data_IF_386579709731
#
_entry.id   IF_386579709731
#
_cell.length_a   1.000
_cell.length_b   1.000
_cell.length_c   1.000
_cell.angle_alpha   90.00
_cell.angle_beta   90.00
_cell.angle_gamma   90.00
#
_symmetry.space_group_name_H-M   'P 1'
#
loop_
_entity.id
_entity.type
_entity.pdbx_description
1 polymer ?
#
# COMPACT_ATOMS: atom_id res chain seq x y z
N UNK A 1 -6.08 -1.43 35.29
CA UNK A 1 -6.32 -1.33 34.12
C UNK A 1 -4.70 -0.69 33.80
N UNK A 2 -4.17 -1.25 32.70
CA UNK A 2 -2.76 -0.96 32.87
C UNK A 2 -2.74 0.48 31.89
N UNK A 3 -1.17 0.92 31.63
CA UNK A 3 -1.14 2.58 30.89
C UNK A 3 -1.39 1.81 29.45
N UNK A 4 -1.80 1.10 28.88
CA UNK A 4 -1.98 0.61 27.48
C UNK A 4 -3.36 1.05 27.90
N UNK A 5 -3.99 0.48 28.49
CA UNK A 5 -5.48 0.87 28.38
C UNK A 5 -6.36 1.86 28.40
N UNK A 6 -5.38 2.52 29.70
CA UNK A 6 -5.83 4.46 29.90
C UNK A 6 -5.27 5.21 28.57
N UNK A 7 -4.25 4.31 27.64
CA UNK A 7 -3.62 5.61 26.64
C UNK A 7 -4.61 5.66 25.87
N UNK A 8 -4.99 7.63 25.86
CA UNK A 8 -5.39 7.92 24.33
C UNK A 8 -4.97 8.20 23.20
N UNK A 9 -5.18 7.08 22.17
CA UNK A 9 -4.26 7.08 20.88
C UNK A 9 -4.62 7.20 19.61
N UNK A 10 -4.19 8.32 19.32
CA UNK A 10 -4.83 9.53 18.04
C UNK A 10 -3.66 8.74 16.72
N UNK A 11 -4.28 7.74 16.14
CA UNK A 11 -3.85 7.20 14.52
C UNK A 11 -4.04 8.16 13.40
N UNK A 12 -3.20 9.19 12.76
CA UNK A 12 -3.50 10.50 11.75
C UNK A 12 -2.71 9.26 10.14
N UNK A 13 -4.40 9.04 9.56
CA UNK A 13 -4.24 8.44 8.49
C UNK A 13 -5.43 7.48 8.22
N UNK A 14 -6.06 7.40 6.89
CA UNK A 14 -6.93 6.30 6.67
C UNK A 14 -6.56 5.28 5.54
N UNK A 15 -5.48 5.37 5.47
CA UNK A 15 -4.85 4.58 4.28
C UNK A 15 -4.46 3.02 4.97
N UNK A 16 -3.83 1.87 4.32
CA UNK A 16 -3.32 0.66 5.04
C UNK A 16 -2.86 0.67 5.84
N UNK A 17 -1.93 1.50 6.05
CA UNK A 17 -0.59 1.70 7.22
C UNK A 17 -1.47 1.86 8.61
N UNK A 18 -2.29 3.30 8.57
CA UNK A 18 -2.93 4.09 9.93
C UNK A 18 -3.87 2.79 10.28
N UNK A 19 -4.97 2.32 9.02
CA UNK A 19 -5.53 1.28 9.82
C UNK A 19 -5.17 -0.10 10.36
N UNK A 20 -4.29 -0.76 9.84
CA UNK A 20 -2.91 -1.94 10.33
C UNK A 20 -2.73 -1.38 11.61
N UNK A 21 -2.11 -0.20 11.64
CA UNK A 21 -1.39 0.55 13.01
C UNK A 21 -2.72 0.36 13.84
N UNK A 22 -3.69 1.02 13.88
CA UNK A 22 -4.98 1.22 14.61
C UNK A 22 -5.14 -0.52 15.44
N UNK A 23 -5.31 -1.43 14.12
CA UNK A 23 -6.01 -2.83 14.39
C UNK A 23 -4.98 -3.30 15.20
N UNK A 24 -3.76 -3.21 15.23
CA UNK A 24 -2.09 -4.31 16.11
C UNK A 24 -2.42 -3.60 17.47
N UNK A 25 -2.51 -2.15 17.51
CA UNK A 25 -2.55 -1.35 18.68
C UNK A 25 -3.79 -1.78 19.50
N UNK A 26 -4.66 -2.02 18.52
CA UNK A 26 -6.16 -2.58 19.52
C UNK A 26 -6.15 -4.27 19.98
N UNK A 27 -5.78 -4.88 19.10
CA UNK A 27 -5.61 -6.75 19.50
C UNK A 27 -4.36 -6.25 20.34
N UNK A 28 -3.63 -5.67 20.55
CA UNK A 28 -2.16 -5.36 21.64
C UNK A 28 -2.97 -4.90 22.90
N UNK A 29 -3.90 -4.44 23.33
CA UNK A 29 -4.68 -4.67 24.82
C UNK A 29 -4.81 -2.98 24.83
N UNK A 30 -4.51 -1.56 23.95
CA UNK A 30 -4.97 -0.34 23.78
C UNK A 30 -5.98 -0.06 23.83
N UNK A 31 -7.26 0.25 24.29
CA UNK A 31 -8.63 0.52 24.55
C UNK A 31 -9.18 1.78 23.93
N UNK A 32 -8.57 2.73 23.96
CA UNK A 32 -8.69 4.10 23.27
C UNK A 32 -7.95 3.95 22.17
N UNK A 33 -8.35 3.84 20.98
CA UNK A 33 -7.87 3.82 19.86
C UNK A 33 -8.76 5.12 18.94
N UNK A 34 -8.23 6.16 18.36
CA UNK A 34 -9.13 6.68 17.57
C UNK A 34 -8.55 7.19 16.01
N UNK A 35 -8.57 6.74 14.79
CA UNK A 35 -8.44 7.25 13.76
C UNK A 35 -8.92 8.10 13.47
N UNK A 36 -8.18 8.97 12.65
CA UNK A 36 -8.63 10.56 12.29
C UNK A 36 -8.09 10.50 10.81
N UNK A 37 -8.59 10.78 9.76
CA UNK A 37 -8.27 11.07 8.04
C UNK A 37 -9.11 11.92 7.62
N UNK A 38 -8.29 12.62 6.84
CA UNK A 38 -9.07 13.86 5.77
C UNK A 38 -10.26 12.59 4.85
N UNK A 39 -9.85 11.62 4.28
CA UNK A 39 -10.60 10.36 3.72
C UNK A 39 -10.02 9.27 3.95
N UNK A 40 -11.58 8.29 4.47
CA UNK A 40 -11.41 6.88 4.39
C UNK A 40 -11.91 6.04 3.27
N UNK A 41 -12.16 6.47 2.33
CA UNK A 41 -12.50 6.13 1.08
C UNK A 41 -11.80 6.53 -0.46
N UNK A 42 -10.76 7.66 -0.30
CA UNK A 42 -10.09 8.21 -1.34
C UNK A 42 -8.65 7.95 -0.99
N UNK A 43 -7.94 6.64 -0.73
CA UNK A 43 -6.81 6.91 -0.51
C UNK A 43 -6.03 6.13 -1.57
N UNK A 44 -4.66 6.34 -1.39
CA UNK A 44 -3.10 5.98 -2.43
C UNK A 44 -3.78 4.05 -2.37
N UNK A 45 -3.95 3.40 -1.20
CA UNK A 45 -4.46 2.45 -0.88
C UNK A 45 -5.15 1.70 -1.99
N UNK A 46 -6.05 2.59 -2.26
CA UNK A 46 -7.73 1.94 -2.76
C UNK A 46 -6.81 2.50 -4.77
N UNK A 47 -5.38 2.33 -4.81
CA UNK A 47 -5.73 2.63 -6.29
C UNK A 47 -4.42 1.78 -6.81
N UNK A 48 -3.35 1.20 -5.41
CA UNK A 48 -2.66 0.63 -5.81
C UNK A 48 -2.76 -1.10 -6.48
N UNK A 49 -2.12 -1.82 -6.87
CA UNK A 49 -2.56 -2.86 -7.85
C UNK A 49 -3.04 -4.21 -6.58
N UNK A 50 -2.20 -4.19 -5.52
CA UNK A 50 -2.61 -5.10 -4.63
C UNK A 50 -2.08 -6.11 -4.53
N UNK A 51 -0.89 -6.45 -5.13
CA UNK A 51 0.10 -7.64 -5.12
C UNK A 51 1.14 -7.56 -3.75
N UNK A 52 0.89 -8.87 -3.32
CA UNK A 52 1.57 -8.64 -2.34
C UNK A 52 3.41 -9.39 -2.86
N UNK A 53 4.18 -8.20 -3.01
CA UNK A 53 5.49 -8.39 -3.87
C UNK A 53 6.32 -7.64 -3.10
N UNK A 54 7.46 -8.12 -2.28
CA UNK A 54 8.44 -7.01 -2.08
C UNK A 54 9.46 -6.24 -3.66
N UNK A 55 8.96 -5.92 -4.49
CA UNK A 55 9.34 -4.97 -5.71
C UNK A 55 9.22 -3.78 -5.06
N UNK A 56 10.49 -3.25 -5.83
CA UNK A 56 10.54 -1.71 -5.62
C UNK A 56 10.34 -0.89 -3.79
N UNK A 57 10.92 -1.93 -2.92
CA UNK A 57 10.88 -1.90 -1.62
C UNK A 57 11.96 -0.12 -1.63
N UNK A 58 11.88 -0.12 -0.62
CA UNK A 58 12.59 1.67 -0.37
C UNK A 58 14.16 1.19 0.34
N UNK A 59 15.16 1.76 -0.23
CA UNK A 59 16.56 0.86 -0.08
C UNK A 59 17.17 0.27 1.35
N UNK A 60 15.99 1.01 2.40
CA UNK A 60 15.96 0.74 3.55
C UNK A 60 15.70 -0.41 4.35
N UNK A 61 14.40 -1.14 3.68
CA UNK A 61 13.22 -1.77 3.86
C UNK A 61 13.52 -3.49 3.05
N UNK A 62 14.95 -2.99 2.27
CA UNK A 62 15.38 -4.16 1.32
C UNK A 62 16.23 -5.16 2.14
N UNK A 63 16.04 -6.60 2.39
CA UNK A 63 17.08 -7.01 3.85
C UNK A 63 18.08 -7.57 2.23
N UNK A 64 18.00 -7.31 0.93
CA UNK A 64 18.98 -7.82 -0.09
C UNK A 64 19.93 -6.56 -0.58
N UNK A 65 19.18 -5.41 0.03
CA UNK A 65 20.75 -4.23 0.27
C UNK A 65 21.68 -3.93 1.21
N UNK A 66 22.90 -3.55 0.57
CA UNK A 66 23.87 -3.52 1.94
C UNK A 66 23.44 -2.00 2.31
N UNK A 67 22.93 -1.77 3.71
CA UNK A 67 22.37 -1.20 4.35
C UNK A 67 23.62 0.29 4.51
N UNK A 68 23.34 1.63 4.52
CA UNK A 68 24.51 2.36 4.61
C UNK A 68 24.31 2.32 6.37
N UNK A 69 25.39 2.12 6.93
CA UNK A 69 25.70 2.29 8.61
C UNK A 69 24.50 2.67 9.28
N UNK A 70 23.73 1.81 9.83
CA UNK A 70 23.12 2.50 11.25
C UNK A 70 24.18 2.18 12.46
N UNK A 71 24.87 2.85 12.69
CA UNK A 71 25.22 3.07 14.45
C UNK A 71 24.88 2.36 15.51
N UNK A 72 22.73 2.54 15.25
CA UNK A 72 22.71 2.06 16.45
C UNK A 72 21.77 0.64 16.81
N UNK A 73 22.07 -0.56 15.92
CA UNK A 73 21.76 -1.72 15.90
C UNK A 73 20.38 -2.05 15.90
N UNK A 74 20.03 -2.72 14.94
CA UNK A 74 18.88 -3.38 14.89
C UNK A 74 17.76 -3.00 14.28
N UNK A 75 17.87 -2.83 12.48
CA UNK A 75 16.31 -2.97 12.07
C UNK A 75 16.67 -4.33 11.18
N UNK A 76 16.45 -5.69 11.64
CA UNK A 76 15.82 -6.57 10.96
C UNK A 76 14.78 -6.54 10.27
N UNK A 77 14.14 -5.69 10.38
CA UNK A 77 12.63 -5.58 10.19
C UNK A 77 12.02 -6.38 9.06
N UNK A 78 11.73 -8.51 9.45
CA UNK A 78 11.10 -8.68 8.60
C UNK A 78 9.97 -8.54 8.00
N UNK A 79 9.32 -7.73 7.77
CA UNK A 79 8.06 -6.86 7.71
C UNK A 79 7.41 -7.34 6.54
N UNK A 80 8.05 -7.60 5.55
CA UNK A 80 7.32 -8.41 4.58
C UNK A 80 7.09 -9.80 5.07
N UNK A 81 7.88 -10.54 5.44
CA UNK A 81 7.54 -11.71 6.04
C UNK A 81 6.73 -12.05 6.97
N UNK A 82 6.64 -11.14 8.10
CA UNK A 82 5.41 -10.71 9.61
C UNK A 82 4.16 -10.35 8.51
N UNK A 83 4.04 -9.43 7.59
CA UNK A 83 3.00 -9.25 6.78
C UNK A 83 2.64 -10.33 5.93
N UNK A 84 3.17 -11.30 5.19
CA UNK A 84 3.07 -12.42 4.82
C UNK A 84 1.70 -13.24 5.38
N UNK A 85 2.54 -13.76 6.31
CA UNK A 85 2.14 -14.68 7.27
C UNK A 85 0.83 -14.85 8.11
N UNK A 86 0.80 -12.87 8.43
CA UNK A 86 -0.96 -12.56 9.12
C UNK A 86 -2.04 -12.95 8.03
N UNK A 87 -1.50 -12.31 6.62
CA UNK A 87 -2.35 -12.18 5.73
C UNK A 87 -2.68 -14.03 4.97
N UNK A 88 -1.79 -13.97 4.94
CA UNK A 88 -2.25 -16.53 5.07
C UNK A 88 -2.89 -16.66 6.28
N UNK A 89 -2.70 -16.54 7.56
CA UNK A 89 -3.38 -16.58 8.72
C UNK A 89 -5.43 -16.05 8.50
N UNK A 90 -5.07 -14.34 8.01
CA UNK A 90 -6.39 -14.39 7.45
C UNK A 90 -7.00 -14.62 6.46
N UNK A 91 -6.44 -15.02 5.50
CA UNK A 91 -6.73 -15.53 4.40
C UNK A 91 -7.69 -16.73 4.59
N UNK A 92 -7.29 -17.56 4.98
CA UNK A 92 -7.53 -18.75 6.09
C UNK A 92 -9.16 -18.69 6.50
N UNK A 93 -9.26 -17.62 7.67
CA UNK A 93 -10.43 -17.24 7.87
C UNK A 93 -11.17 -16.14 7.38
N UNK A 94 -10.83 -15.30 6.90
CA UNK A 94 -11.90 -14.47 6.35
C UNK A 94 -11.14 -13.89 5.12
N UNK A 95 -10.81 -14.79 3.95
CA UNK A 95 -10.31 -14.81 2.80
C UNK A 95 -11.06 -13.84 2.10
N UNK A 96 -11.78 -14.22 1.72
CA UNK A 96 -13.39 -14.10 0.71
C UNK A 96 -14.03 -12.36 1.52
N UNK A 97 -14.08 -12.14 2.34
CA UNK A 97 -14.46 -11.32 3.69
C UNK A 97 -13.45 -10.21 3.20
N UNK A 98 -12.51 -10.57 3.47
CA UNK A 98 -11.08 -9.41 3.64
C UNK A 98 -10.98 -9.23 1.86
N UNK A 99 -11.56 -9.76 1.22
CA UNK A 99 -10.96 -9.73 -0.40
C UNK A 99 -9.44 -10.05 -0.52
N UNK A 100 -8.92 -11.01 0.03
CA UNK A 100 -7.76 -11.74 -0.47
C UNK A 100 -7.94 -13.11 -0.95
N UNK A 101 -7.42 -12.89 -2.11
CA UNK A 101 -6.82 -14.49 -2.88
C UNK A 101 -5.54 -14.65 -3.30
N UNK A 102 -5.21 -15.72 -3.55
CA UNK A 102 -3.91 -16.02 -4.38
C UNK A 102 -4.08 -16.30 -5.90
N UNK A 103 -3.50 -15.43 -6.96
CA UNK A 103 -3.00 -15.40 -7.83
C UNK A 103 -1.62 -16.02 -8.20
N UNK A 104 -1.73 -16.86 -8.79
CA UNK A 104 -0.43 -17.52 -9.94
C UNK A 104 0.28 -16.74 -11.11
N UNK A 105 0.98 -16.36 -11.19
CA UNK A 105 1.97 -16.07 -12.42
C UNK A 105 3.65 -15.79 -12.53
N UNK A 106 4.16 -15.04 -12.91
CA UNK A 106 5.64 -14.74 -13.12
C UNK A 106 5.69 -13.12 -13.22
N UNK A 107 7.25 -13.00 -12.40
CA UNK A 107 7.60 -11.68 -12.61
C UNK A 107 9.25 -11.83 -13.26
N UNK A 108 9.40 -11.50 -14.55
CA UNK A 108 10.35 -11.41 -15.50
C UNK A 108 11.46 -10.16 -15.63
N UNK A 109 12.61 -10.05 -15.92
CA UNK A 109 13.36 -9.30 -15.63
C UNK A 109 14.33 -9.21 -17.44
N UNK A 110 14.23 -8.28 -17.95
CA UNK A 110 15.14 -8.24 -19.09
C UNK A 110 16.30 -7.42 -18.99
N UNK A 111 16.53 -6.89 -17.58
CA UNK A 111 17.97 -6.16 -17.26
C UNK A 111 19.01 -7.03 -16.83
N UNK A 112 18.57 -8.08 -16.47
CA UNK A 112 19.59 -9.24 -15.87
C UNK A 112 18.82 -9.73 -14.44
N UNK A 113 19.57 -10.61 -14.07
CA UNK A 113 19.07 -11.41 -12.62
C UNK A 113 19.26 -10.18 -11.37
N UNK A 114 18.61 -10.04 -10.03
CA UNK A 114 19.14 -9.56 -8.82
C UNK A 114 20.37 -9.98 -8.65
N UNK A 115 21.52 -9.17 -7.32
CA UNK A 115 22.40 -9.45 -7.13
C UNK A 115 22.19 -10.84 -6.26
N UNK A 116 20.71 -11.17 -5.37
CA UNK A 116 20.51 -12.23 -5.18
C UNK A 116 19.27 -12.84 -5.62
N UNK A 117 20.12 -13.71 -6.05
CA UNK A 117 19.62 -14.45 -7.34
C UNK A 117 18.10 -15.58 -6.49
N UNK A 118 18.02 -16.18 -5.41
CA UNK A 118 17.05 -17.04 -4.54
C UNK A 118 16.71 -15.40 -3.53
N UNK A 119 15.41 -14.81 -3.82
CA UNK A 119 15.55 -13.74 -3.01
C UNK A 119 14.83 -14.41 -1.56
N UNK A 120 15.08 -13.49 -0.04
CA UNK A 120 14.73 -13.83 0.80
C UNK A 120 13.42 -14.06 1.19
N UNK A 121 12.32 -13.85 0.41
CA UNK A 121 10.96 -13.89 0.20
C UNK A 121 10.61 -15.15 -0.15
N UNK A 122 11.63 -15.73 -0.53
CA UNK A 122 10.71 -16.85 -1.81
C UNK A 122 10.34 -17.94 -1.34
N UNK A 123 10.01 -18.46 0.64
CA UNK A 123 9.82 -19.27 1.43
C UNK A 123 8.38 -18.55 1.78
N UNK A 124 8.28 -17.07 1.40
CA UNK A 124 6.60 -17.07 2.21
C UNK A 124 5.50 -17.48 0.76
N UNK A 125 5.96 -17.27 -0.88
CA UNK A 125 5.14 -17.60 -1.77
C UNK A 125 4.71 -19.04 -1.78
N UNK A 126 3.67 -19.00 -2.40
CA UNK A 126 3.37 -20.78 -2.92
C UNK A 126 4.19 -21.22 -4.51
N UNK A 127 4.96 -22.54 -4.96
CA UNK A 127 5.09 -22.66 -5.59
C UNK A 127 5.93 -21.93 -6.27
N UNK A 128 7.11 -21.30 -5.79
CA UNK A 128 8.19 -20.67 -5.39
C UNK A 128 9.52 -21.67 -7.00
N UNK A 129 8.91 -20.31 -8.30
CA UNK A 129 10.45 -21.47 -8.89
C UNK A 129 10.92 -20.54 -9.44
N UNK A 130 12.57 -20.60 -10.30
CA UNK A 130 13.45 -20.28 -11.33
C UNK A 130 12.44 -20.77 -12.43
N UNK A 131 12.18 -19.22 -13.43
CA UNK A 131 12.09 -19.75 -14.72
C UNK A 131 13.20 -20.37 -15.57
N UNK A 132 13.41 -21.19 -16.50
CA UNK A 132 14.24 -21.51 -17.60
C UNK A 132 14.12 -20.09 -18.52
N UNK A 133 15.32 -20.06 -19.17
CA UNK A 133 15.24 -19.18 -20.18
C UNK A 133 14.45 -18.97 -21.33
N UNK A 134 14.10 -20.31 -21.60
CA UNK A 134 12.93 -20.42 -22.53
C UNK A 134 12.10 -20.50 -22.09
N UNK A 135 11.14 -21.01 -20.95
CA UNK A 135 9.85 -20.06 -20.25
C UNK A 135 9.91 -18.86 -20.00
N UNK A 136 10.92 -17.79 -19.59
CA UNK A 136 10.91 -16.70 -19.69
C UNK A 136 10.57 -16.04 -20.72
N UNK A 137 11.27 -16.02 -21.78
CA UNK A 137 11.36 -15.99 -23.36
C UNK A 137 10.04 -15.86 -24.14
N UNK A 138 9.54 -17.05 -23.77
CA UNK A 138 7.79 -17.29 -24.19
C UNK A 138 6.78 -16.56 -23.40
N UNK A 139 7.14 -15.86 -22.18
CA UNK A 139 6.05 -14.80 -21.58
C UNK A 139 6.66 -13.44 -22.37
N UNK A 140 8.03 -13.11 -21.97
CA UNK A 140 8.52 -12.14 -22.74
C UNK A 140 9.65 -12.17 -23.36
N UNK A 141 9.85 -12.08 -24.34
CA UNK A 141 11.10 -12.22 -25.53
C UNK A 141 12.41 -11.84 -24.97
N UNK A 142 12.32 -10.48 -24.37
CA UNK A 142 13.85 -10.15 -24.21
C UNK A 142 14.02 -10.53 -22.69
N UNK A 143 13.22 -11.20 -21.98
CA UNK A 143 13.29 -11.22 -20.57
C UNK A 143 14.54 -12.66 -20.81
N UNK A 144 15.71 -12.22 -19.53
CA UNK A 144 17.11 -12.90 -19.42
C UNK A 144 16.55 -13.47 -17.37
N UNK A 145 16.03 -13.31 -17.04
CA UNK A 145 15.37 -13.65 -16.15
C UNK A 145 14.03 -13.75 -15.27
N UNK A 146 13.60 -14.65 -14.44
CA UNK A 146 11.98 -14.80 -14.20
C UNK A 146 12.09 -15.71 -13.01
N UNK A 147 10.96 -15.47 -12.36
CA UNK A 147 10.29 -16.39 -11.30
C UNK A 147 9.26 -16.77 -11.29
N UNK A 148 8.85 -17.67 -11.26
CA UNK A 148 7.11 -17.68 -10.72
C UNK A 148 6.73 -18.21 -10.07
N UNK A 149 5.74 -17.85 -9.09
CA UNK A 149 4.86 -18.32 -7.93
C UNK A 149 4.25 -17.46 -7.99
N UNK A 150 2.74 -18.45 -7.13
CA UNK A 150 1.46 -18.01 -6.29
C UNK A 150 1.77 -16.92 -4.78
N UNK A 151 1.66 -15.97 -5.49
CA UNK A 151 1.24 -14.94 -3.98
C UNK A 151 -0.47 -14.28 -3.45
N UNK A 152 -0.25 -13.44 -2.22
CA UNK A 152 -1.63 -12.59 -1.88
C UNK A 152 -1.73 -11.66 -3.10
N UNK A 153 -3.03 -11.82 -3.33
CA UNK A 153 -3.32 -10.22 -4.13
C UNK A 153 -4.75 -10.04 -2.86
N UNK A 154 -4.46 -8.78 -2.88
CA UNK A 154 -5.80 -7.73 -2.16
C UNK A 154 -6.65 -7.66 -3.46
N UNK A 155 -8.12 -8.21 -3.58
CA UNK A 155 -9.56 -7.77 -4.10
C UNK A 155 -9.32 -6.33 -3.59
N UNK A 156 -8.42 -4.71 -4.09
CA UNK A 156 -8.43 -3.73 -4.04
C UNK A 156 -9.78 -3.51 -5.12
N UNK A 157 -10.52 -3.82 -5.54
CA UNK A 157 -11.80 -4.17 -6.49
C UNK A 157 -11.98 -2.55 -6.90
N UNK A 158 -12.78 -2.22 -8.38
CA UNK A 158 -13.83 -1.59 -8.17
C UNK A 158 -14.24 -2.06 -9.51
N UNK A 159 -15.48 -3.37 -10.23
CA UNK A 159 -15.97 -3.36 -10.94
C UNK A 159 -17.28 -1.82 -11.03
N UNK A 160 -16.09 -1.03 -11.73
CA UNK A 160 -17.38 0.52 -11.71
C UNK A 160 -18.07 1.06 -10.61
N UNK A 161 -18.14 0.25 -9.49
CA UNK A 161 -18.84 1.05 -8.16
C UNK A 161 -18.11 -0.01 -7.29
N UNK A 162 -17.45 0.91 -6.59
CA UNK A 162 -17.01 0.24 -4.92
C UNK A 162 -16.37 -1.26 -4.89
N UNK A 163 -15.15 -1.37 -4.84
CA UNK A 163 -14.92 -2.84 -4.70
C UNK A 163 -13.19 -2.40 -4.02
N UNK A 164 -12.75 -1.18 -3.95
CA UNK A 164 -11.24 -0.70 -3.49
C UNK A 164 -11.44 -1.19 -1.56
N UNK A 165 -12.52 -1.40 -1.19
CA UNK A 165 -13.30 -0.82 -0.30
C UNK A 165 -12.83 -2.19 0.44
N UNK A 166 -12.87 -3.70 -0.08
CA UNK A 166 -13.25 -5.04 0.23
C UNK A 166 -11.83 -4.85 1.84
N UNK A 167 -10.83 -4.86 1.53
CA UNK A 167 -9.75 -5.02 2.55
C UNK A 167 -9.99 -3.78 3.33
N UNK A 168 -10.16 -2.56 3.27
CA UNK A 168 -9.61 -1.38 3.94
C UNK A 168 -11.17 -1.17 5.05
N UNK A 169 -12.24 -1.82 4.22
CA UNK A 169 -13.81 -1.74 5.09
C UNK A 169 -13.47 -3.05 5.79
N UNK A 170 -12.99 -4.09 5.66
CA UNK A 170 -12.67 -5.06 6.60
C UNK A 170 -12.17 -4.73 7.83
N UNK A 171 -10.88 -3.88 7.14
CA UNK A 171 -10.19 -3.45 8.50
C UNK A 171 -10.38 -2.79 9.18
N UNK A 172 -11.57 -1.60 8.52
CA UNK A 172 -12.95 -0.50 9.61
C UNK A 172 -13.45 -1.31 10.24
N UNK A 173 -13.97 -2.49 9.63
CA UNK A 173 -15.13 -3.03 10.27
C UNK A 173 -14.63 -3.73 11.51
N UNK A 174 -13.47 -4.15 11.70
CA UNK A 174 -12.33 -4.86 12.36
C UNK A 174 -11.99 -3.93 14.08
N UNK A 175 -11.65 -2.51 13.14
CA UNK A 175 -11.63 -1.71 14.33
C UNK A 175 -12.32 -1.69 15.06
N UNK A 176 -13.44 -0.89 14.39
CA UNK A 176 -14.89 -0.52 15.18
C UNK A 176 -15.13 -2.05 16.36
N UNK A 177 -15.13 -3.14 15.80
CA UNK A 177 -15.50 -4.37 16.38
C UNK A 177 -14.43 -4.26 17.95
N UNK A 178 -13.62 -3.91 17.84
CA UNK A 178 -12.51 -4.03 18.91
C UNK A 178 -13.08 -2.83 19.74
N UNK A 179 -13.75 -1.81 19.30
CA UNK A 179 -14.06 -0.43 20.28
C UNK A 179 -13.48 0.87 18.94
N UNK A 180 -12.49 0.35 18.28
CA UNK A 180 -11.98 2.26 17.74
C UNK A 180 -12.86 2.79 17.19
N UNK A 181 -12.66 4.04 17.10
CA UNK A 181 -13.50 4.86 16.58
C UNK A 181 -12.73 6.06 15.23
N UNK A 182 -13.66 6.41 14.56
CA UNK A 182 -13.06 7.11 13.53
C UNK A 182 -13.55 8.46 13.25
N UNK A 183 -13.00 9.54 13.08
CA UNK A 183 -13.14 10.92 13.09
C UNK A 183 -12.46 11.34 11.16
N UNK A 184 -13.16 11.93 10.40
CA UNK A 184 -13.29 12.46 9.06
C UNK A 184 -12.79 13.13 9.29
N UNK A 185 -11.58 14.13 9.42
CA UNK A 185 -11.43 15.38 9.49
C UNK A 185 -9.88 15.07 8.73
N UNK A 186 -9.48 16.99 8.14
CA UNK A 186 -8.18 17.07 8.18
C UNK A 186 -7.51 17.24 9.46
N UNK A 187 -6.31 16.98 9.65
CA UNK A 187 -5.23 16.85 10.57
C UNK A 187 -4.17 18.22 10.12
N UNK A 188 -4.22 18.93 10.24
CA UNK A 188 -3.11 20.30 9.77
C UNK A 188 -1.64 20.59 10.54
N UNK A 189 -1.87 20.19 11.58
CA UNK A 189 -0.87 20.13 12.79
C UNK A 189 -1.04 19.26 13.61
N UNK A 190 0.19 18.45 13.39
CA UNK A 190 0.28 17.37 14.74
C UNK A 190 0.10 18.02 16.53
N UNK A 191 0.66 18.74 16.68
CA UNK A 191 0.79 19.45 17.94
C UNK A 191 -0.10 19.68 18.63
N UNK A 192 -1.61 19.83 17.76
CA UNK A 192 -2.69 20.08 18.09
C UNK A 192 -3.98 18.97 18.19
N UNK A 193 -3.28 17.78 18.22
CA UNK A 193 -4.08 16.34 18.88
C UNK A 193 -3.66 15.75 20.38
N UNK A 194 -4.72 16.62 20.89
CA UNK A 194 -4.80 15.93 22.50
C UNK A 194 -5.24 14.60 22.45
N UNK A 195 -4.20 13.95 22.56
CA UNK A 195 -3.93 12.62 22.95
C UNK A 195 -2.54 12.00 23.72
N UNK A 196 -2.41 10.89 24.36
CA UNK A 196 -1.07 10.78 24.77
C UNK A 196 -0.35 10.21 24.20
N UNK A 197 -0.86 9.59 22.80
CA UNK A 197 0.06 8.72 22.11
C UNK A 197 -0.26 8.99 20.99
N UNK A 198 0.71 9.46 19.70
CA UNK A 198 0.31 10.04 18.30
C UNK A 198 0.73 8.77 17.54
N UNK A 199 0.05 8.43 16.66
CA UNK A 199 0.95 7.47 15.45
C UNK A 199 0.69 7.96 13.99
N UNK A 200 1.86 9.03 13.52
CA UNK A 200 1.53 9.53 12.06
C UNK A 200 1.71 8.77 11.09
N UNK A 201 0.94 8.02 10.49
CA UNK A 201 0.63 7.65 8.96
C UNK A 201 0.11 8.16 8.01
N UNK A 202 0.46 9.50 7.64
CA UNK A 202 -0.28 10.07 6.72
C UNK A 202 0.92 10.07 5.24
N UNK A 203 0.42 9.02 4.49
CA UNK A 203 0.90 8.84 2.83
C UNK A 203 -0.04 10.43 2.17
N UNK A 204 0.03 10.08 0.74
CA UNK A 204 -0.72 10.86 0.20
C UNK A 204 -2.22 11.10 0.51
N UNK A 205 -3.33 12.10 0.71
CA UNK A 205 -4.41 12.69 0.34
C UNK A 205 -4.66 12.65 -1.35
N UNK A 206 -5.65 11.38 -2.10
CA UNK A 206 -5.85 10.94 -3.14
C UNK A 206 -7.10 11.83 -3.83
N UNK A 207 -7.15 13.09 -4.16
CA UNK A 207 -8.82 13.50 -4.80
C UNK A 207 -8.04 12.43 -6.62
N UNK A 208 -9.62 11.78 -5.96
CA UNK A 208 -9.51 10.95 -7.73
C UNK A 208 -10.38 12.40 -8.81
N UNK A 209 -9.24 11.98 -9.63
CA UNK A 209 -10.28 13.13 -10.92
C UNK A 209 -11.66 12.10 -11.43
N UNK A 210 -12.83 12.66 -11.08
CA UNK A 210 -13.99 12.31 -11.23
C UNK A 210 -13.78 11.27 -12.42
N UNK A 211 -14.20 9.99 -12.22
CA UNK A 211 -14.53 9.19 -13.46
C UNK A 211 -15.96 9.92 -14.40
N UNK A 212 -15.50 10.12 -15.53
CA UNK A 212 -16.80 10.38 -16.71
C UNK A 212 -18.01 10.15 -16.32
N UNK A 213 -19.21 11.00 -15.33
CA UNK A 213 -20.42 10.15 -15.56
C UNK A 213 -20.78 10.60 -16.81
N UNK A 214 -21.21 9.62 -17.89
CA UNK A 214 -21.82 9.35 -18.81
C UNK A 214 -23.33 10.21 -17.99
N UNK A 215 -23.55 11.31 -17.97
CA UNK A 215 -25.25 11.64 -17.47
C UNK A 215 -25.85 11.79 -19.43
N UNK A 216 -27.21 11.03 -19.24
CA UNK A 216 -28.13 11.40 -20.58
C UNK A 216 -28.62 12.18 -19.67
N UNK A 217 -29.03 13.30 -20.01
CA UNK A 217 -29.36 14.69 -19.87
C UNK A 217 -30.05 15.07 -18.19
N UNK A 218 -29.73 16.38 -18.73
CA UNK A 218 -30.58 17.46 -17.97
C UNK A 218 -30.15 17.87 -16.52
N UNK A 219 -29.55 19.00 -16.28
CA UNK A 219 -30.18 20.70 -15.44
C UNK A 219 -30.24 20.33 -13.91
N UNK A 220 -29.02 20.02 -13.58
CA UNK A 220 -28.90 21.04 -12.10
C UNK A 220 -27.38 20.84 -11.82
N UNK A 221 -26.97 22.05 -11.72
CA UNK A 221 -25.54 22.65 -11.49
C UNK A 221 -25.21 22.51 -10.03
N UNK A 222 -24.36 21.36 -9.46
CA UNK A 222 -23.90 21.46 -8.18
C UNK A 222 -23.07 22.31 -7.21
N UNK A 223 -23.58 23.20 -6.34
CA UNK A 223 -22.85 24.01 -5.78
C UNK A 223 -20.96 23.58 -5.19
N UNK A 224 -20.72 24.71 -5.48
CA UNK A 224 -18.87 24.37 -5.97
C UNK A 224 -18.71 24.77 -4.18
N UNK A 225 -18.62 24.08 -3.37
CA UNK A 225 -17.77 23.71 -1.71
C UNK A 225 -16.52 23.89 -2.37
N UNK A 226 -15.52 25.37 -2.07
CA UNK A 226 -14.15 25.87 -2.45
C UNK A 226 -13.54 24.46 -1.46
N UNK A 227 -13.09 23.27 -2.12
CA UNK A 227 -12.23 22.71 -1.75
C UNK A 227 -10.69 22.61 -1.76
N UNK A 228 -9.63 23.45 -1.53
CA UNK A 228 -8.76 23.82 -1.36
C UNK A 228 -7.71 22.67 -1.81
N UNK A 229 -7.09 22.23 -3.37
CA UNK A 229 -6.59 21.59 -3.27
C UNK A 229 -4.64 21.55 -2.96
N UNK A 230 -5.00 20.23 -1.60
CA UNK A 230 -3.69 19.71 -1.24
C UNK A 230 -3.44 18.58 -2.36
N UNK A 231 -2.23 19.00 -3.02
CA UNK A 231 -2.10 18.09 -4.37
C UNK A 231 -0.35 16.99 -3.40
N UNK A 232 -0.36 16.72 -2.27
CA UNK A 232 0.61 16.19 -1.91
C UNK A 232 0.33 15.10 -1.09
N UNK A 233 2.03 14.81 -0.75
CA UNK A 233 2.37 13.44 0.41
C UNK A 233 2.39 14.50 2.00
N UNK A 234 1.30 14.06 2.55
CA UNK A 234 0.87 14.65 3.89
C UNK A 234 1.66 14.57 4.47
N UNK A 235 2.86 13.69 4.96
CA UNK A 235 3.63 13.23 5.65
C UNK A 235 4.96 14.65 5.45
N UNK A 236 4.85 15.35 4.41
CA UNK A 236 6.35 16.30 4.28
C UNK A 236 5.80 17.74 4.71
N UNK A 237 4.34 18.11 4.61
CA UNK A 237 3.69 18.81 5.37
C UNK A 237 3.86 19.15 7.37
N UNK A 238 3.35 17.66 7.46
CA UNK A 238 3.04 17.77 8.85
C UNK A 238 3.87 17.03 9.97
N UNK A 239 5.10 16.54 9.07
CA UNK A 239 6.25 16.45 9.95
C UNK A 239 7.58 17.47 9.15
N UNK A 240 7.10 18.36 8.58
CA UNK A 240 8.49 18.64 8.05
C UNK A 240 9.34 18.10 7.12
N UNK A 241 9.26 16.78 6.70
CA UNK A 241 10.20 15.84 6.21
C UNK A 241 10.22 16.50 4.56
N UNK A 242 11.41 17.02 4.41
CA UNK A 242 11.36 17.23 3.27
C UNK A 242 12.53 16.19 2.12
N UNK A 243 12.70 15.41 3.17
CA UNK A 243 13.12 14.18 2.02
C UNK A 243 11.55 13.33 1.45
N UNK A 244 10.36 13.43 1.43
CA UNK A 244 9.37 13.18 1.12
C UNK A 244 9.21 13.32 -0.23
N UNK A 245 9.20 12.37 -1.54
CA UNK A 245 8.69 12.77 -2.48
C UNK A 245 7.28 12.01 -3.11
N UNK A 246 6.80 11.85 -4.15
CA UNK A 246 6.21 11.20 -5.07
C UNK A 246 6.95 10.83 -6.11
N UNK A 247 6.52 9.67 -5.86
CA UNK A 247 6.83 8.54 -7.40
C UNK A 247 5.16 8.45 -8.19
N UNK A 248 5.00 9.03 -9.23
CA UNK A 248 3.87 8.96 -10.04
C UNK A 248 3.52 7.80 -10.50
N UNK A 249 2.86 7.05 -10.74
CA UNK A 249 2.22 6.08 -11.34
C UNK A 249 0.73 6.07 -11.85
N UNK A 250 0.94 5.72 -13.19
CA UNK A 250 -0.19 5.29 -13.63
C UNK A 250 -0.76 4.25 -14.06
N UNK A 251 -2.09 3.67 -13.97
CA UNK A 251 -2.95 2.43 -14.41
C UNK A 251 -3.76 2.28 -15.42
N UNK A 252 -4.27 1.75 -16.03
CA UNK A 252 -5.55 1.21 -16.62
C UNK A 252 -6.10 0.13 -16.22
N UNK A 253 -7.61 0.10 -15.59
CA UNK A 253 -8.28 -0.32 -14.64
C UNK A 253 -9.37 -1.40 -16.05
N UNK A 254 -8.97 -2.75 -16.17
CA UNK A 254 -10.10 -3.05 -17.19
C UNK A 254 -10.55 -4.20 -16.74
N UNK A 255 -11.94 -4.67 -17.39
CA UNK A 255 -12.65 -5.93 -16.98
C UNK A 255 -12.31 -7.13 -17.64
N UNK A 256 -11.80 -8.35 -17.74
CA UNK A 256 -11.57 -9.60 -18.45
C UNK A 256 -11.19 -10.78 -17.26
N UNK A 257 -12.58 -11.81 -17.44
CA UNK A 257 -12.31 -12.92 -16.50
C UNK A 257 -11.34 -13.98 -17.18
N UNK A 258 -10.99 -13.69 -18.62
CA UNK A 258 -10.22 -14.60 -19.25
C UNK A 258 -8.56 -14.28 -18.95
N UNK A 259 -8.37 -13.27 -17.85
CA UNK A 259 -7.07 -13.40 -17.50
C UNK A 259 -6.85 -13.73 -15.95
N UNK A 260 -6.14 -14.51 -16.00
CA UNK A 260 -5.99 -15.87 -14.54
C UNK A 260 -4.69 -15.65 -14.18
N UNK A 261 -3.87 -15.06 -14.84
CA UNK A 261 -2.63 -15.20 -13.96
C UNK A 261 -2.13 -13.45 -14.33
N UNK A 262 -0.99 -13.29 -12.90
CA UNK A 262 -0.34 -11.86 -13.23
C UNK A 262 0.88 -12.25 -13.81
N UNK A 263 1.19 -11.49 -14.55
CA UNK A 263 2.29 -10.85 -15.09
C UNK A 263 3.51 -9.36 -14.71
N UNK A 264 4.69 -9.40 -14.31
CA UNK A 264 5.12 -8.45 -14.23
C UNK A 264 6.44 -8.32 -15.12
N UNK A 265 7.06 -7.45 -15.85
CA UNK A 265 8.18 -7.57 -16.27
C UNK A 265 8.86 -6.13 -15.99
N UNK A 266 9.96 -6.00 -16.06
CA UNK A 266 10.81 -4.62 -16.31
C UNK A 266 12.05 -5.04 -17.37
N UNK A 267 11.77 -4.01 -18.37
CA UNK A 267 12.51 -3.75 -19.77
C UNK A 267 13.67 -3.26 -19.49
N UNK A 268 14.34 -3.57 -20.56
CA UNK A 268 16.01 -2.54 -20.99
C UNK A 268 16.14 -1.82 -20.86
N UNK A 269 15.07 -0.60 -21.43
CA UNK A 269 14.56 0.39 -21.08
C UNK A 269 14.60 1.61 -19.84
N UNK A 270 13.73 0.50 -18.64
CA UNK A 270 13.67 0.89 -17.56
C UNK A 270 12.41 0.71 -17.13
N UNK A 271 11.05 0.79 -18.35
CA UNK A 271 10.26 0.60 -18.39
C UNK A 271 9.69 -0.67 -17.55
N UNK A 272 7.87 -0.19 -16.64
CA UNK A 272 7.76 -1.56 -16.07
C UNK A 272 6.04 -1.79 -16.94
N UNK A 273 6.09 -2.94 -17.17
CA UNK A 273 4.84 -3.77 -17.00
C UNK A 273 4.35 -4.70 -16.36
N UNK A 274 2.88 -4.66 -16.14
CA UNK A 274 2.26 -5.71 -14.85
C UNK A 274 0.88 -5.81 -15.81
N UNK A 275 0.45 -7.32 -15.45
CA UNK A 275 -0.98 -7.11 -15.37
C UNK A 275 -1.16 -8.30 -14.48
N UNK A 276 -2.28 -7.68 -13.88
CA UNK A 276 -2.30 -8.29 -12.54
C UNK A 276 -4.23 -8.45 -12.06
N UNK A 277 -4.91 -9.49 -12.77
CA UNK A 277 -6.07 -10.13 -12.95
C UNK A 277 -6.34 -10.48 -11.48
N UNK A 278 -7.82 -10.56 -11.30
CA UNK A 278 -8.57 -10.44 -9.70
C UNK A 278 -9.38 -11.64 -9.96
N UNK A 279 -9.72 -12.44 -9.43
CA UNK A 279 -11.15 -13.30 -9.12
C UNK A 279 -12.26 -13.27 -10.20
N UNK A 280 -12.47 -12.26 -9.62
CA UNK A 280 -14.12 -11.44 -9.92
C UNK A 280 -13.77 -10.51 -11.69
N UNK A 281 -12.64 -10.94 -12.17
CA UNK A 281 -12.59 -10.65 -13.49
C UNK A 281 -12.11 -9.08 -13.93
N UNK A 282 -11.69 -8.17 -12.44
CA UNK A 282 -11.29 -6.86 -12.59
C UNK A 282 -9.35 -6.82 -12.84
N UNK A 283 -8.91 -6.53 -13.53
CA UNK A 283 -7.58 -6.48 -14.28
C UNK A 283 -7.20 -4.92 -14.07
N UNK A 284 -5.49 -5.24 -13.20
CA UNK A 284 -4.83 -3.87 -13.49
C UNK A 284 -4.02 -3.57 -14.11
N UNK A 285 -3.81 -2.97 -15.44
CA UNK A 285 -2.94 -2.67 -16.32
C UNK A 285 -2.14 -1.40 -15.98
N UNK A 286 -0.53 -2.03 -15.59
CA UNK A 286 0.07 -0.74 -15.50
C UNK A 286 1.88 -0.96 -15.68
N UNK A 287 2.54 -0.26 -16.02
CA UNK A 287 2.13 0.77 -14.98
C UNK A 287 3.88 2.29 -15.45
N UNK A 288 3.35 3.32 -14.91
CA UNK A 288 4.26 3.91 -14.73
C UNK A 288 5.03 4.42 -13.71
N UNK A 289 6.56 4.77 -13.41
CA UNK A 289 7.26 5.07 -12.30
C UNK A 289 7.70 6.24 -12.84
N UNK A 290 7.60 7.46 -11.63
CA UNK A 290 7.81 8.94 -12.20
C UNK A 290 8.18 9.51 -10.95
N UNK A 291 9.36 9.41 -10.59
CA UNK A 291 9.90 10.27 -9.43
C UNK A 291 9.70 11.82 -9.19
N UNK A 292 9.32 12.78 -8.22
CA UNK A 292 9.33 13.67 -8.36
C UNK A 292 7.96 14.25 -9.24
N UNK A 293 7.01 13.85 -9.99
CA UNK A 293 6.22 14.07 -10.71
C UNK A 293 5.03 14.57 -10.01
N UNK A 294 4.61 15.44 -9.91
CA UNK A 294 3.02 15.32 -8.31
C UNK A 294 2.00 15.71 -8.87
N UNK A 295 1.97 15.21 -10.66
CA UNK A 295 0.69 15.58 -11.38
C UNK A 295 -0.06 14.54 -10.87
N UNK A 296 -1.70 14.57 -10.90
CA UNK A 296 -3.10 13.78 -10.14
C UNK A 296 -3.30 13.82 -11.36
N UNK A 297 -3.41 13.91 -12.66
CA UNK A 297 -4.49 14.25 -13.88
C UNK A 297 -3.61 12.79 -14.72
N UNK A 298 -4.74 12.36 -15.24
CA UNK A 298 -3.86 10.93 -16.11
C UNK A 298 -3.81 11.78 -17.68
N UNK A 299 -2.26 11.13 -18.09
CA UNK A 299 -1.46 11.56 -19.03
C UNK A 299 -1.78 10.94 -20.24
N UNK A 300 -2.09 10.95 -21.19
CA UNK A 300 -2.24 10.33 -22.55
C UNK A 300 -1.13 9.46 -23.50
N UNK A 301 -0.28 9.92 -23.63
CA UNK A 301 0.77 9.06 -24.04
C UNK A 301 1.33 7.81 -22.73
N UNK A 302 1.04 8.47 -21.61
CA UNK A 302 1.82 7.06 -20.66
C UNK A 302 0.39 6.21 -20.50
N UNK A 303 -0.84 6.65 -20.95
CA UNK A 303 -2.27 5.30 -21.32
C UNK A 303 -1.88 4.51 -22.33
N UNK A 304 -1.30 5.27 -23.65
CA UNK A 304 -1.31 4.58 -24.75
C UNK A 304 -0.01 3.36 -24.62
N UNK A 305 1.17 3.69 -23.84
CA UNK A 305 2.39 3.16 -23.87
C UNK A 305 2.11 2.25 -22.73
N UNK A 306 1.20 2.33 -21.63
CA UNK A 306 0.59 1.10 -20.77
C UNK A 306 0.05 0.06 -21.45
N UNK A 307 -1.02 0.61 -22.28
CA UNK A 307 -1.67 -0.24 -23.05
C UNK A 307 -1.21 -1.23 -23.92
N UNK A 308 -0.12 -0.45 -25.08
CA UNK A 308 0.59 -1.21 -25.93
C UNK A 308 1.44 -1.77 -25.08
N UNK A 309 2.08 -1.56 -24.23
CA UNK A 309 2.87 -2.80 -23.22
C UNK A 309 2.42 -3.82 -22.84
N UNK A 310 1.26 -3.75 -21.82
CA UNK A 310 0.28 -4.93 -21.79
C UNK A 310 -0.50 -5.69 -23.15
N UNK A 311 -0.75 -5.09 -24.00
CA UNK A 311 -1.42 -5.99 -25.13
C UNK A 311 -0.30 -6.86 -25.84
N UNK A 312 0.99 -6.24 -25.95
CA UNK A 312 2.32 -7.38 -26.01
C UNK A 312 2.59 -8.26 -24.96
N UNK A 313 2.52 -7.92 -23.65
CA UNK A 313 2.92 -9.22 -22.63
C UNK A 313 1.43 -10.26 -22.68
N UNK A 314 0.47 -9.91 -22.52
CA UNK A 314 -0.60 -10.66 -22.06
C UNK A 314 -1.57 -10.70 -23.63
N UNK A 315 -1.53 -10.84 -24.38
CA UNK A 315 -2.12 -10.50 -25.96
C UNK A 315 -3.51 -10.36 -26.15
N UNK A 316 -4.16 -11.48 -24.99
CA UNK A 316 -5.71 -11.17 -24.46
C UNK A 316 -6.26 -10.03 -24.27
N UNK A 317 -5.63 -9.13 -23.55
CA UNK A 317 -5.66 -7.87 -22.68
C UNK A 317 -6.34 -6.90 -23.70
N UNK A 318 -6.35 -7.13 -25.13
CA UNK A 318 -6.74 -6.82 -26.16
C UNK A 318 -8.35 -6.63 -26.20
N UNK A 319 -8.70 -7.74 -25.83
CA UNK A 319 -10.41 -8.21 -25.68
C UNK A 319 -10.67 -7.34 -24.29
N UNK A 320 -10.34 -6.63 -23.47
CA UNK A 320 -10.54 -6.30 -22.51
C UNK A 320 -11.88 -5.27 -22.22
N UNK A 321 -12.77 -5.15 -21.44
CA UNK A 321 -13.54 -3.87 -21.56
C UNK A 321 -12.83 -3.00 -20.44
N UNK A 322 -12.52 -2.06 -21.16
CA UNK A 322 -11.83 -0.81 -20.51
C UNK A 322 -12.64 0.07 -19.48
N UNK A 323 -12.05 0.09 -18.71
CA UNK A 323 -13.06 1.28 -17.63
C UNK A 323 -12.78 2.49 -17.56
N UNK A 324 -11.04 2.52 -17.46
CA UNK A 324 -10.25 4.01 -17.56
C UNK A 324 -9.25 4.36 -16.49
N UNK A 325 -8.45 5.16 -17.34
CA UNK A 325 -7.33 5.42 -16.36
C UNK A 325 -7.00 6.08 -15.07
N UNK A 326 -6.15 5.74 -14.43
CA UNK A 326 -5.97 6.35 -13.00
C UNK A 326 -4.56 6.64 -12.60
N UNK A 327 -4.26 8.05 -12.27
CA UNK A 327 -3.39 8.23 -11.62
C UNK A 327 -3.13 8.53 -9.97
N UNK A 328 -1.86 7.30 -9.50
CA UNK A 328 -1.27 7.89 -7.96
C UNK A 328 -0.22 8.54 -8.03
N UNK A 329 -0.15 8.77 -6.56
CA UNK A 329 1.26 8.97 -6.42
C UNK A 329 2.07 8.53 -4.94
N UNK A 330 2.71 7.28 -5.33
CA UNK A 330 3.02 6.53 -4.27
C UNK A 330 4.50 7.81 -3.05
N UNK A 331 4.25 7.48 -1.90
CA UNK A 331 4.91 8.34 -0.69
C UNK A 331 6.29 7.86 -1.06
N UNK A 332 7.40 7.89 -1.54
CA UNK A 332 8.71 7.78 -1.29
C UNK A 332 9.18 8.79 -0.75
N UNK A 333 10.35 8.88 0.09
CA UNK A 333 11.32 8.86 0.63
C UNK A 333 12.65 8.69 0.22
N UNK A 334 13.68 10.03 0.61
CA UNK A 334 15.32 9.20 0.51
C UNK A 334 15.51 8.80 1.82
N UNK A 335 16.27 7.51 2.15
CA UNK A 335 16.35 7.04 2.99
C UNK A 335 14.91 6.09 3.35
N UNK A 336 13.82 5.85 2.85
CA UNK A 336 12.80 4.78 2.78
C UNK A 336 12.26 5.08 3.90
N UNK A 337 11.49 3.71 4.31
CA UNK A 337 10.49 4.09 5.38
C UNK A 337 11.04 4.88 6.67
N UNK A 338 10.11 5.85 7.38
CA UNK A 338 9.95 6.26 8.75
C UNK A 338 9.68 5.36 9.36
N UNK A 339 9.67 4.86 10.22
CA UNK A 339 9.35 3.95 11.20
C UNK A 339 9.97 4.16 12.74
N UNK A 340 9.47 5.11 13.14
CA UNK A 340 10.47 5.56 14.70
C UNK A 340 9.67 6.67 15.64
N UNK A 341 10.28 6.56 17.03
CA UNK A 341 9.57 7.57 17.74
C UNK A 341 10.14 8.78 17.03
N UNK A 342 9.62 9.91 17.59
CA UNK A 342 10.01 11.19 17.42
C UNK A 342 10.71 11.59 19.07
N UNK A 343 11.81 12.05 18.72
CA UNK A 343 12.56 12.75 19.96
C UNK A 343 11.77 13.68 20.87
N UNK A 344 11.19 14.89 20.38
CA UNK A 344 10.37 15.63 21.22
C UNK A 344 8.56 14.74 20.93
N UNK A 345 7.79 15.46 22.43
CA UNK A 345 6.32 15.16 22.14
C UNK A 345 5.79 16.25 21.56
N UNK A 346 4.74 15.91 21.23
CA UNK A 346 3.95 17.40 20.97
C UNK A 346 3.54 18.49 21.82
N UNK A 347 3.52 19.53 21.42
CA UNK A 347 3.18 20.65 22.39
C UNK A 347 1.93 20.34 23.46
N UNK A 348 1.41 19.53 23.05
CA UNK A 348 0.02 18.96 24.32
C UNK A 348 0.61 17.78 25.15
N UNK A 349 2.19 17.38 25.05
CA UNK A 349 2.33 16.22 25.81
C UNK A 349 2.57 14.76 24.88
N UNK A 350 2.04 14.85 23.57
CA UNK A 350 1.48 13.29 23.31
C UNK A 350 3.31 12.91 22.86
N UNK A 351 3.21 11.43 23.24
CA UNK A 351 4.34 10.65 22.27
C UNK A 351 4.10 10.86 20.40
N UNK A 352 4.80 11.05 19.74
CA UNK A 352 4.89 10.82 18.41
C UNK A 352 5.34 9.16 17.83
N UNK A 353 4.89 8.45 17.32
CA UNK A 353 5.76 7.62 16.16
C UNK A 353 5.16 7.75 14.84
N UNK A 354 6.32 7.79 14.03
CA UNK A 354 6.11 8.13 12.38
C UNK A 354 6.14 6.43 11.89
N UNK A 355 4.87 6.43 11.12
CA UNK A 355 5.24 5.26 10.25
C UNK A 355 4.29 5.52 8.99
N UNK A 356 5.47 6.23 7.88
CA UNK A 356 5.19 6.47 6.62
C UNK A 356 5.94 6.25 5.40
N UNK A 357 5.90 6.64 4.52
CA UNK A 357 6.81 6.77 3.34
C UNK A 357 7.09 5.52 2.51
N UNK A 358 5.92 4.49 2.62
CA UNK A 358 6.21 3.40 2.16
C UNK A 358 6.25 2.88 0.57
N UNK A 359 6.39 4.04 -0.22
CA UNK A 359 6.71 3.97 -1.57
C UNK A 359 5.61 3.16 -2.23
N UNK A 360 5.93 2.09 -3.34
CA UNK A 360 4.87 1.10 -3.71
C UNK A 360 4.53 0.36 -2.65
N UNK A 361 4.68 -0.14 -1.96
CA UNK A 361 5.05 -1.56 -1.36
C UNK A 361 4.35 -1.52 0.14
N UNK A 362 3.33 -0.23 0.32
CA UNK A 362 2.33 0.00 1.74
C UNK A 362 1.47 -1.57 2.14
N UNK A 363 1.27 -2.25 0.98
CA UNK A 363 0.75 -3.34 0.91
C UNK A 363 1.29 -4.03 1.21
N UNK A 364 2.30 -4.32 0.90
CA UNK A 364 3.33 -5.15 1.39
C UNK A 364 3.93 -5.79 2.62
N UNK A 365 4.37 -4.31 3.19
CA UNK A 365 4.89 -4.16 4.88
C UNK A 365 3.94 -3.91 5.97
N UNK A 366 2.68 -3.73 5.42
CA UNK A 366 2.06 -2.45 6.22
C UNK A 366 1.70 -3.37 7.99
N UNK A 367 2.15 -4.64 8.01
CA UNK A 367 1.13 -5.10 9.49
C UNK A 367 2.36 -5.84 10.18
N UNK A 368 3.52 -6.23 9.03
CA UNK A 368 4.99 -5.95 9.89
C UNK A 368 5.36 -4.93 10.61
N UNK A 369 5.11 -3.29 9.84
CA UNK A 369 5.25 -2.38 10.43
C UNK A 369 4.36 -1.74 11.52
N UNK A 370 3.30 -2.63 11.59
CA UNK A 370 2.32 -2.24 12.84
C UNK A 370 2.70 -2.72 13.68
N UNK A 371 3.11 -3.63 13.52
CA UNK A 371 4.09 -4.66 14.88
C UNK A 371 5.18 -4.17 15.43
N UNK A 372 5.92 -3.05 14.69
CA UNK A 372 6.88 -2.51 15.34
C UNK A 372 6.19 -0.76 15.68
N UNK A 373 5.44 -0.51 15.48
CA UNK A 373 4.74 1.07 15.98
C UNK A 373 3.71 0.29 17.58
N UNK A 374 3.32 -1.03 17.67
CA UNK A 374 3.07 -2.14 18.98
C UNK A 374 4.17 -2.17 19.70
N UNK A 375 5.75 -2.56 19.05
CA UNK A 375 6.96 -2.41 20.33
C UNK A 375 7.14 -1.56 20.79
N UNK A 376 7.04 -0.34 20.25
CA UNK A 376 7.24 1.26 20.16
C UNK A 376 6.54 2.21 21.75
N UNK A 377 5.11 1.59 21.20
CA UNK A 377 4.25 1.73 22.11
C UNK A 377 4.13 1.31 23.30
N UNK A 378 4.66 0.37 23.52
CA UNK A 378 4.80 -0.66 24.43
C UNK A 378 5.51 -0.62 25.79
N UNK A 379 6.73 0.52 25.04
CA UNK A 379 7.98 0.80 25.83
C UNK A 379 7.88 1.49 26.39
N UNK A 380 6.58 2.44 26.28
CA UNK A 380 6.00 3.72 27.12
C UNK A 380 4.63 3.47 27.65
N UNK A 381 4.05 2.46 27.27
CA UNK A 381 2.58 2.08 28.02
C UNK A 381 2.54 0.93 28.02
N UNK A 382 3.30 0.31 28.93
CA UNK A 382 3.20 -1.31 28.80
C UNK A 382 1.75 -1.76 28.57
N UNK A 383 1.45 -2.88 28.68
CA UNK A 383 0.40 -3.79 28.75
C UNK A 383 0.78 -4.99 30.04
N UNK A 384 -0.55 -4.59 30.91
CA UNK A 384 -0.04 -5.99 31.90
C UNK A 384 -0.30 -7.02 31.22
N UNK A 385 0.45 -8.29 31.65
CA UNK A 385 0.35 -9.73 31.11
C UNK A 385 -1.27 -10.17 31.38
N UNK A 386 -1.48 -10.65 30.72
CA UNK A 386 -3.00 -11.33 31.31
C UNK A 386 -3.19 -11.91 32.18
N UNK A 387 -3.73 -11.97 33.48
CA UNK A 387 -3.68 -12.76 34.54
C UNK A 387 -3.91 -14.36 34.42
N UNK A 388 -2.78 -15.40 34.61
CA UNK A 388 -3.08 -16.85 34.23
C UNK A 388 -3.90 -17.14 35.06
N UNK A 389 -5.35 -17.12 34.88
CA UNK A 389 -6.09 -17.52 36.03
C UNK A 389 -6.31 -19.73 35.84
#
# INVERSE_FOLDING_TARGET
>A
MSAASSCRVTVVGGGVIGLTSALALLQSGFRSVRVVAASFEDTTSHVAGGLWMPFALPEDADPALPRCSDSDGIRHSKWCEVSFAWLEGLMQQHGEEAGLHVVDGAELSAVGPPPVVHPYWAHCVKNFRLLSREEAAQISPDAVHGFGFGTIIYNTGKRVIVVARMFMKWLQKQIRQLGGTFEQRRVSNLDDEDCDLLVHCTGKCCWICSIYKFSTQTDARPAIGSCYPLVGLAAKELAGDDTVFPIRGQVIKVVNPNLDKYLAVVHRDGQHTYVIPRPNGDVVLGGTVQPHNWSTKNDADDVDGVWERCCRLYPEVRNSKVVGPVAGLRPGRLGGVRLEMEPRPTKCGALVIHNYAHGGSGHTLHWGCAQDVVALAKQHFPVEPASKL
#
